data_IF_647054514461
#
_entry.id   IF_647054514461
#
_cell.length_a   1.000
_cell.length_b   1.000
_cell.length_c   1.000
_cell.angle_alpha   90.00
_cell.angle_beta   90.00
_cell.angle_gamma   90.00
#
_symmetry.space_group_name_H-M   'P 1'
#
loop_
_entity.id
_entity.type
_entity.pdbx_description
1 polymer ?
#
# COMPACT_ATOMS: atom_id res chain seq x y z
N UNK A 1 -15.53 -14.39 -0.76
CA UNK A 1 -14.33 -14.46 -1.23
C UNK A 1 -13.24 -15.42 -1.17
N UNK A 2 -12.34 -16.24 -2.31
CA UNK A 2 -11.90 -17.23 -1.41
C UNK A 2 -10.45 -17.06 -2.27
N UNK A 3 -9.14 -17.72 -1.61
CA UNK A 3 -7.90 -16.85 -1.87
C UNK A 3 -7.61 -18.63 -2.23
N UNK A 4 -6.72 -18.50 -3.47
CA UNK A 4 -6.02 -19.80 -3.31
C UNK A 4 -4.23 -19.44 -3.90
N UNK A 5 -3.49 -20.58 -3.54
CA UNK A 5 -2.13 -19.94 -4.22
C UNK A 5 -1.42 -20.84 -4.95
N UNK A 6 -1.16 -21.02 -6.22
CA UNK A 6 -0.31 -21.71 -6.86
C UNK A 6 0.89 -21.07 -7.21
N UNK A 7 1.52 -22.19 -8.03
CA UNK A 7 2.87 -21.77 -9.03
C UNK A 7 2.22 -21.18 -10.46
N UNK A 8 2.63 -20.11 -11.26
CA UNK A 8 2.16 -19.62 -12.31
C UNK A 8 3.34 -20.43 -13.33
N UNK A 9 2.43 -20.75 -14.49
CA UNK A 9 2.69 -21.65 -15.70
C UNK A 9 3.19 -20.79 -16.57
N UNK A 10 2.55 -19.22 -16.38
CA UNK A 10 2.94 -18.08 -17.45
C UNK A 10 3.03 -17.46 -17.00
N UNK A 11 4.05 -16.17 -17.68
CA UNK A 11 4.37 -14.63 -16.94
C UNK A 11 2.97 -13.87 -16.95
N UNK A 12 3.13 -12.97 -15.51
CA UNK A 12 1.66 -12.23 -15.51
C UNK A 12 2.34 -11.13 -14.89
N UNK A 13 1.06 -10.01 -14.98
CA UNK A 13 1.53 -8.74 -14.36
C UNK A 13 0.93 -8.84 -12.91
N UNK A 14 1.55 -8.49 -11.18
CA UNK A 14 0.49 -8.17 -9.93
C UNK A 14 -0.44 -7.65 -10.28
N UNK A 15 -1.71 -7.69 -10.33
CA UNK A 15 -2.74 -7.07 -10.45
C UNK A 15 -2.63 -5.68 -8.94
N UNK A 16 -2.31 -5.70 -8.25
CA UNK A 16 -1.95 -4.65 -6.83
C UNK A 16 -0.48 -3.97 -7.59
N UNK A 17 -0.05 -4.01 -8.85
CA UNK A 17 0.23 -2.80 -9.12
C UNK A 17 1.37 -2.65 -8.61
N UNK A 18 2.31 -3.94 -8.02
CA UNK A 18 3.67 -3.98 -7.91
C UNK A 18 4.51 -3.81 -9.29
N UNK A 19 5.78 -3.23 -9.12
CA UNK A 19 6.46 -3.05 -10.50
C UNK A 19 7.75 -4.20 -10.23
N UNK A 20 7.06 -5.27 -9.42
CA UNK A 20 7.80 -6.87 -9.78
C UNK A 20 6.88 -7.58 -10.92
N UNK A 21 8.04 -7.92 -12.06
CA UNK A 21 6.88 -8.89 -12.81
C UNK A 21 6.85 -10.28 -11.92
N UNK A 22 5.59 -10.86 -12.22
CA UNK A 22 5.27 -12.36 -11.99
C UNK A 22 6.06 -13.74 -12.87
N UNK A 23 6.96 -14.37 -12.78
CA UNK A 23 7.34 -15.39 -13.65
C UNK A 23 7.10 -16.93 -13.99
N UNK A 24 7.51 -17.12 -14.43
CA UNK A 24 6.78 -19.13 -14.65
C UNK A 24 7.52 -19.55 -13.76
N UNK A 25 6.57 -20.77 -12.90
CA UNK A 25 7.54 -21.17 -11.30
C UNK A 25 7.10 -20.44 -10.55
N UNK A 26 7.08 -19.46 -10.29
CA UNK A 26 6.92 -18.24 -9.23
C UNK A 26 5.37 -18.79 -8.54
N UNK A 27 5.33 -18.56 -7.09
CA UNK A 27 4.39 -19.20 -6.50
C UNK A 27 3.06 -17.70 -5.88
N UNK A 28 1.94 -17.54 -6.73
CA UNK A 28 1.06 -16.35 -6.79
C UNK A 28 -0.26 -17.04 -5.99
N UNK A 29 -0.84 -16.07 -5.36
CA UNK A 29 -2.07 -16.15 -4.65
C UNK A 29 -3.20 -15.41 -5.90
N UNK A 30 -4.35 -16.11 -5.82
CA UNK A 30 -5.52 -15.61 -6.49
C UNK A 30 -6.30 -15.92 -5.75
N UNK A 31 -6.67 -14.12 -5.62
CA UNK A 31 -8.28 -14.26 -4.97
C UNK A 31 -9.72 -13.89 -6.32
N UNK A 32 -10.28 -14.39 -5.76
CA UNK A 32 -11.87 -14.43 -6.62
C UNK A 32 -12.65 -13.69 -5.53
N UNK A 33 -13.30 -12.37 -6.32
CA UNK A 33 -14.19 -12.00 -5.33
C UNK A 33 -15.49 -12.11 -6.30
N UNK A 34 -16.43 -12.35 -5.58
CA UNK A 34 -18.03 -12.55 -6.20
C UNK A 34 -18.40 -10.85 -6.74
N UNK A 35 -19.39 -11.14 -7.32
CA UNK A 35 -20.60 -10.19 -7.91
C UNK A 35 -20.83 -9.34 -6.29
N UNK A 36 -21.12 -7.97 -6.36
CA UNK A 36 -21.02 -6.90 -5.42
C UNK A 36 -19.92 -6.61 -4.14
N UNK A 37 -19.12 -7.41 -4.11
CA UNK A 37 -18.32 -7.17 -3.19
C UNK A 37 -16.70 -6.91 -3.59
N UNK A 38 -16.68 -6.15 -5.09
CA UNK A 38 -15.79 -5.10 -5.37
C UNK A 38 -15.83 -4.01 -6.31
N UNK A 39 -15.18 -2.89 -6.04
CA UNK A 39 -15.69 -1.73 -6.70
C UNK A 39 -15.40 -1.55 -8.37
N UNK A 40 -14.48 -2.66 -9.02
CA UNK A 40 -14.14 -2.18 -10.22
C UNK A 40 -15.57 -2.97 -11.56
N UNK A 41 -16.14 -4.16 -11.12
CA UNK A 41 -17.16 -4.15 -11.80
C UNK A 41 -18.35 -4.99 -10.97
N UNK A 42 -19.61 -4.24 -10.45
CA UNK A 42 -20.18 -4.83 -9.79
C UNK A 42 -21.04 -6.25 -10.07
N UNK A 43 -21.51 -6.40 -11.27
CA UNK A 43 -22.32 -7.68 -12.24
C UNK A 43 -21.36 -8.87 -12.31
N UNK A 44 -20.15 -8.76 -12.11
CA UNK A 44 -18.93 -9.86 -12.64
C UNK A 44 -18.09 -10.41 -11.41
N UNK A 45 -17.75 -11.60 -11.71
CA UNK A 45 -16.69 -12.38 -10.99
C UNK A 45 -15.05 -11.82 -11.48
N UNK A 46 -14.72 -10.52 -10.25
CA UNK A 46 -13.16 -10.54 -10.27
C UNK A 46 -12.25 -11.40 -9.98
N UNK A 47 -11.13 -11.88 -10.56
CA UNK A 47 -10.28 -12.44 -9.95
C UNK A 47 -8.88 -11.65 -10.34
N UNK A 48 -8.14 -11.48 -8.99
CA UNK A 48 -6.57 -10.95 -8.73
C UNK A 48 -5.99 -11.94 -8.62
N UNK A 49 -4.29 -11.38 -8.98
CA UNK A 49 -3.75 -12.47 -9.22
C UNK A 49 -1.80 -11.38 -8.54
N UNK A 50 -1.53 -12.05 -7.27
CA UNK A 50 -0.76 -11.37 -6.34
C UNK A 50 0.21 -12.45 -6.02
N UNK A 51 1.46 -11.58 -5.82
CA UNK A 51 2.80 -12.21 -4.81
C UNK A 51 2.23 -12.35 -3.85
N UNK A 52 2.50 -14.02 -3.21
CA UNK A 52 2.45 -14.15 -1.36
C UNK A 52 3.22 -13.54 -0.70
N UNK A 53 2.67 -12.56 -0.22
CA UNK A 53 3.38 -11.79 0.85
C UNK A 53 4.60 -10.76 0.66
N UNK A 54 4.60 -10.70 -0.83
CA UNK A 54 5.49 -9.93 -1.60
C UNK A 54 5.02 -8.87 -2.21
N UNK A 55 3.87 -8.84 -2.96
CA UNK A 55 3.07 -7.59 -3.42
C UNK A 55 3.07 -6.61 -1.96
N UNK A 56 3.51 -5.23 -2.20
CA UNK A 56 3.26 -4.10 -1.16
C UNK A 56 1.92 -4.40 -0.82
N UNK A 57 1.55 -4.53 0.53
CA UNK A 57 0.27 -4.44 1.22
C UNK A 57 -0.35 -3.12 0.91
N UNK A 58 -1.39 -2.84 -0.01
CA UNK A 58 -1.71 -1.80 -0.25
C UNK A 58 -2.16 -0.59 0.75
N UNK A 59 -0.96 0.53 1.11
CA UNK A 59 -0.56 0.88 1.77
C UNK A 59 -1.63 1.69 2.59
N UNK A 60 -1.87 1.86 3.94
CA UNK A 60 -3.41 2.07 4.83
C UNK A 60 -3.73 3.15 3.77
N UNK A 61 -5.02 3.42 3.83
CA UNK A 61 -5.64 4.40 3.10
C UNK A 61 -5.68 5.75 3.77
N UNK A 62 -6.02 6.95 3.19
CA UNK A 62 -5.86 8.44 4.23
C UNK A 62 -6.81 8.11 5.04
N UNK A 63 -7.39 7.41 5.44
CA UNK A 63 -9.06 7.14 6.18
C UNK A 63 -7.99 6.15 7.49
N UNK A 64 -7.69 5.19 7.00
CA UNK A 64 -7.32 4.28 7.97
C UNK A 64 -6.04 4.73 8.52
N UNK A 65 -5.50 5.37 8.28
CA UNK A 65 -3.74 6.34 8.68
C UNK A 65 -4.08 7.20 9.23
N UNK A 66 -5.13 8.08 9.44
CA UNK A 66 -5.54 9.14 10.12
C UNK A 66 -6.24 8.95 11.97
N UNK A 67 -7.05 7.39 11.32
CA UNK A 67 -8.01 6.86 12.64
C UNK A 67 -6.89 6.43 13.19
N UNK A 68 -5.84 5.89 12.57
CA UNK A 68 -4.45 5.59 13.49
C UNK A 68 -3.46 6.74 14.22
N UNK A 69 -3.71 7.35 13.11
CA UNK A 69 -2.39 8.46 13.37
C UNK A 69 -2.31 9.96 13.11
N UNK A 70 -3.01 10.40 14.61
CA UNK A 70 -3.27 11.76 14.06
C UNK A 70 -2.18 12.84 13.62
N UNK A 71 -2.33 13.82 13.09
CA UNK A 71 -1.55 14.86 12.84
C UNK A 71 -0.47 15.37 13.98
N UNK A 72 1.00 15.38 13.75
CA UNK A 72 2.14 15.74 14.55
C UNK A 72 2.83 14.34 15.09
N UNK A 73 2.42 13.27 14.75
CA UNK A 73 2.96 11.94 14.93
C UNK A 73 4.03 11.42 14.45
N UNK A 74 5.25 10.99 15.30
CA UNK A 74 6.64 11.38 14.78
C UNK A 74 6.69 9.82 14.08
N UNK A 75 7.48 10.20 13.02
CA UNK A 75 7.90 8.83 11.72
C UNK A 75 9.24 9.27 11.19
N UNK A 76 9.49 8.14 11.33
CA UNK A 76 10.93 7.96 9.56
C UNK A 76 9.55 8.19 8.61
N UNK A 77 10.73 9.24 7.34
CA UNK A 77 10.02 9.58 6.02
C UNK A 77 11.29 9.14 5.46
N UNK A 78 10.54 8.54 4.27
CA UNK A 78 11.54 8.51 3.05
C UNK A 78 11.33 9.43 1.98
N UNK A 79 11.28 10.77 1.38
CA UNK A 79 10.79 11.61 0.63
C UNK A 79 10.99 11.00 -0.78
N UNK A 80 12.13 10.32 -1.06
CA UNK A 80 12.64 9.72 -2.38
C UNK A 80 12.41 8.64 -2.76
N UNK A 81 13.31 7.41 -2.19
CA UNK A 81 13.14 5.80 -2.24
C UNK A 81 13.07 4.93 -0.89
N UNK A 82 12.16 4.30 -1.00
CA UNK A 82 12.22 3.15 0.53
C UNK A 82 13.80 2.97 1.21
N UNK A 83 14.76 2.83 0.01
CA UNK A 83 16.39 2.27 0.04
C UNK A 83 17.30 3.33 0.50
N UNK A 84 16.83 4.69 0.86
CA UNK A 84 17.02 5.87 0.73
C UNK A 84 17.59 5.78 2.59
N UNK A 85 18.55 6.89 2.88
CA UNK A 85 18.89 7.06 4.70
C UNK A 85 17.36 7.41 5.42
N UNK A 86 16.56 7.28 6.01
CA UNK A 86 15.09 7.99 5.90
C UNK A 86 15.84 9.11 7.21
N UNK A 87 14.41 10.04 7.20
CA UNK A 87 14.56 11.50 7.81
C UNK A 87 13.57 11.21 8.80
N UNK A 88 14.42 11.50 10.23
CA UNK A 88 13.35 11.44 11.28
C UNK A 88 12.43 12.72 11.10
N UNK A 89 11.07 12.35 11.23
CA UNK A 89 10.20 13.92 11.45
C UNK A 89 8.81 13.64 11.97
N UNK A 90 8.12 14.60 11.95
CA UNK A 90 6.70 14.61 12.42
C UNK A 90 5.81 14.77 11.13
N UNK A 91 4.55 13.87 10.98
CA UNK A 91 3.23 14.37 10.17
C UNK A 91 3.30 16.00 9.95
N UNK A 92 2.75 16.61 9.84
CA UNK A 92 2.38 18.22 9.96
C UNK A 92 0.60 18.25 8.92
N UNK A 93 -0.12 16.98 8.62
CA UNK A 93 -1.52 17.45 8.01
C UNK A 93 -1.78 16.28 8.26
N UNK A 94 -3.05 16.21 7.56
CA UNK A 94 -3.67 14.26 7.55
C UNK A 94 -3.11 14.02 6.35
N UNK A 95 -3.42 12.49 6.32
CA UNK A 95 -3.27 11.88 5.20
C UNK A 95 -4.40 12.19 4.23
N UNK A 96 -4.48 12.56 2.62
CA UNK A 96 -5.62 12.77 1.93
C UNK A 96 -4.69 11.85 0.39
N UNK A 97 -5.77 11.39 -0.12
CA UNK A 97 -6.00 10.88 -1.54
C UNK A 97 -5.40 11.55 -2.72
N UNK A 98 -4.55 11.52 -3.32
CA UNK A 98 -4.65 12.37 -4.57
C UNK A 98 -5.01 11.41 -5.46
N UNK A 99 -5.54 12.58 -6.50
CA UNK A 99 -6.71 12.17 -7.67
C UNK A 99 -6.21 11.25 -8.33
N UNK A 100 -4.72 10.76 -7.89
CA UNK A 100 -4.62 8.85 -8.72
C UNK A 100 -4.86 8.05 -7.80
N UNK A 101 -5.52 8.20 -6.52
CA UNK A 101 -5.71 7.04 -5.92
C UNK A 101 -4.46 6.43 -4.48
N UNK A 102 -3.47 7.59 -4.67
CA UNK A 102 -2.22 7.08 -3.85
C UNK A 102 -2.26 7.99 -2.45
N UNK A 103 -2.60 7.94 -1.39
CA UNK A 103 -3.06 7.72 -0.17
C UNK A 103 -1.42 8.64 -0.08
N UNK A 104 -1.55 9.85 0.53
CA UNK A 104 -0.02 10.63 1.13
C UNK A 104 -0.24 11.92 2.45
N UNK A 105 1.25 12.14 3.11
CA UNK A 105 1.06 12.95 4.36
C UNK A 105 1.75 14.29 4.17
N UNK A 106 1.75 15.07 4.44
CA UNK A 106 3.20 15.90 4.77
C UNK A 106 3.60 15.60 6.06
N UNK A 107 4.57 16.10 5.97
CA UNK A 107 5.85 16.05 6.72
C UNK A 107 6.41 16.97 7.26
N UNK A 108 6.93 17.50 8.41
CA UNK A 108 7.97 18.54 8.76
C UNK A 108 9.04 18.47 7.94
N UNK A 109 9.79 19.77 7.42
CA UNK A 109 11.06 19.71 6.74
C UNK A 109 11.05 19.01 5.34
N UNK A 110 9.73 18.52 4.84
CA UNK A 110 9.85 18.07 3.53
C UNK A 110 8.67 19.08 2.78
N UNK A 111 8.80 19.43 1.61
CA UNK A 111 7.81 20.34 0.96
C UNK A 111 6.66 19.17 0.02
N UNK A 112 5.62 19.23 -0.02
CA UNK A 112 5.17 17.91 -0.48
C UNK A 112 4.38 16.90 -0.07
N UNK A 113 3.77 15.95 0.10
CA UNK A 113 3.05 14.50 0.39
C UNK A 113 3.98 13.70 0.12
N UNK A 114 4.36 13.11 0.87
CA UNK A 114 4.73 11.78 0.94
C UNK A 114 3.87 10.68 1.08
N UNK A 115 4.06 9.45 0.17
CA UNK A 115 3.09 8.25 0.24
C UNK A 115 3.17 7.83 1.29
N UNK A 116 2.28 6.87 1.86
CA UNK A 116 2.25 6.46 3.09
C UNK A 116 2.83 4.89 3.38
N UNK A 117 3.44 4.10 2.04
CA UNK A 117 4.25 3.38 2.13
C UNK A 117 5.66 4.21 2.41
N UNK A 118 5.71 5.08 2.28
CA UNK A 118 7.31 5.90 2.74
C UNK A 118 7.23 6.53 4.01
N UNK A 119 6.02 6.49 5.12
CA UNK A 119 6.30 6.70 6.37
C UNK A 119 6.39 5.44 7.26
N UNK A 120 7.18 5.62 8.12
CA UNK A 120 6.96 4.62 9.31
C UNK A 120 6.77 5.42 10.30
N UNK A 121 5.42 4.95 11.21
CA UNK A 121 5.15 5.44 12.54
C UNK A 121 6.43 4.80 13.75
N UNK A 122 6.92 5.75 14.18
CA UNK A 122 7.57 5.53 15.50
C UNK A 122 7.04 5.66 16.30
N UNK A 123 7.08 4.34 17.36
CA UNK A 123 6.13 4.22 18.59
C UNK A 123 6.29 5.03 19.70
N UNK A 124 5.76 6.21 19.17
CA UNK A 124 5.87 6.97 21.07
C UNK A 124 5.82 5.87 21.55
N UNK A 125 6.28 6.26 22.93
CA UNK A 125 6.64 5.10 23.69
C UNK A 125 5.43 5.76 24.91
N UNK A 126 4.57 4.65 24.68
CA UNK A 126 3.33 5.29 26.24
C UNK A 126 3.87 4.69 27.16
N UNK A 127 4.23 5.32 27.86
CA UNK A 127 4.34 5.60 29.41
C UNK A 127 3.13 6.37 29.92
#
# INVERSE_FOLDING_TARGET
MFTTTRRTRKPRTCDRACDQPIKPGDLVEYTTYPPGRHELNNTGWLRSVTHPGRCPIPGPTAEAWNAAYPPGTPVLAWPGTRDEQPVRTRTRSVAWELGSGHPVAMVDSHAGGIHLTHLQPLETDRG
#
